data_IF_812437534968
#
_entry.id   IF_812437534968
#
_cell.length_a   1.000
_cell.length_b   1.000
_cell.length_c   1.000
_cell.angle_alpha   90.00
_cell.angle_beta   90.00
_cell.angle_gamma   90.00
#
_symmetry.space_group_name_H-M   'P 1'
#
loop_
_entity.id
_entity.type
_entity.pdbx_description
1 polymer ?
#
# COMPACT_ATOMS: atom_id res chain seq x y z
N UNK A 1 18.88 42.58 17.98
CA UNK A 1 17.91 41.90 17.21
C UNK A 1 17.20 42.85 16.20
N UNK A 2 17.52 42.45 14.65
CA UNK A 2 17.29 43.32 13.38
C UNK A 2 15.35 43.10 13.08
N UNK A 3 14.78 44.22 13.08
CA UNK A 3 13.67 44.24 12.86
C UNK A 3 13.01 43.62 11.68
N UNK A 4 14.20 43.36 10.35
CA UNK A 4 13.81 42.74 9.22
C UNK A 4 13.73 41.69 9.20
N UNK A 5 14.51 40.65 10.02
CA UNK A 5 14.02 39.04 9.68
C UNK A 5 13.76 38.63 11.54
N UNK A 6 13.05 37.60 11.63
CA UNK A 6 12.57 37.16 12.40
C UNK A 6 12.73 35.64 12.34
N UNK A 7 13.97 35.40 12.64
CA UNK A 7 14.75 34.01 12.45
C UNK A 7 14.19 32.66 13.76
N UNK A 8 13.78 33.75 14.93
CA UNK A 8 13.17 32.26 15.63
C UNK A 8 11.54 31.70 14.70
N UNK A 9 10.65 32.79 14.64
CA UNK A 9 9.57 32.88 14.11
C UNK A 9 9.64 32.06 12.74
N UNK A 10 10.37 31.75 11.62
CA UNK A 10 10.86 31.21 10.53
C UNK A 10 11.46 29.85 10.57
N UNK A 11 11.90 29.63 11.93
CA UNK A 11 12.25 28.44 12.61
C UNK A 11 11.05 27.29 13.38
N UNK A 12 10.02 28.13 13.36
CA UNK A 12 9.10 27.88 13.91
C UNK A 12 8.65 27.39 12.77
N UNK A 13 7.99 28.49 11.76
CA UNK A 13 7.05 28.03 10.79
C UNK A 13 8.05 26.70 9.85
N UNK A 14 9.51 26.61 9.81
CA UNK A 14 9.93 25.34 8.92
C UNK A 14 9.37 24.07 10.07
N UNK A 15 9.21 23.84 11.19
CA UNK A 15 8.93 23.25 11.98
C UNK A 15 7.37 22.50 12.25
N UNK A 16 6.91 24.21 12.06
CA UNK A 16 5.67 23.40 11.40
C UNK A 16 5.08 23.12 10.03
N UNK A 17 6.05 23.06 9.01
CA UNK A 17 5.39 23.01 8.34
C UNK A 17 6.06 21.46 8.00
N UNK A 18 7.04 20.56 8.66
CA UNK A 18 7.55 19.17 8.93
C UNK A 18 6.12 18.58 9.25
N UNK A 19 6.07 19.13 10.56
CA UNK A 19 4.72 18.61 11.51
C UNK A 19 3.05 18.38 10.89
N UNK A 20 3.07 19.72 9.22
CA UNK A 20 1.65 18.98 9.05
C UNK A 20 2.13 18.53 8.00
N UNK A 21 3.33 18.09 6.88
CA UNK A 21 3.16 17.41 6.06
C UNK A 21 4.13 15.72 6.97
N UNK A 22 3.90 15.44 8.32
CA UNK A 22 3.97 14.26 8.62
C UNK A 22 2.24 13.99 9.04
N UNK A 23 1.88 14.94 9.51
CA UNK A 23 -0.04 14.78 9.79
C UNK A 23 -0.51 14.44 8.57
N UNK A 24 -0.42 15.14 7.60
CA UNK A 24 -0.83 14.64 5.92
C UNK A 24 -0.75 13.42 5.89
N UNK A 25 0.43 13.03 6.12
CA UNK A 25 1.05 11.71 5.59
C UNK A 25 0.27 10.68 6.93
N UNK A 26 0.01 10.37 7.88
CA UNK A 26 -0.67 10.14 8.85
C UNK A 26 -1.88 9.72 8.18
N UNK A 27 -2.84 10.95 8.05
CA UNK A 27 -3.72 10.66 7.54
C UNK A 27 -3.87 9.79 6.32
N UNK A 28 -3.34 10.34 5.03
CA UNK A 28 -3.31 9.43 3.82
C UNK A 28 -3.29 7.78 4.22
N UNK A 29 -2.44 7.37 5.02
CA UNK A 29 -2.81 5.89 5.77
C UNK A 29 -3.68 5.74 6.38
N UNK A 30 -4.68 6.39 6.72
CA UNK A 30 -5.36 6.04 8.04
C UNK A 30 -6.67 5.89 7.02
N UNK A 31 -6.99 6.99 6.40
CA UNK A 31 -8.03 7.07 5.38
C UNK A 31 -7.84 6.00 4.20
N UNK A 32 -6.85 5.15 3.65
CA UNK A 32 -6.42 4.20 2.63
C UNK A 32 -6.66 2.64 3.38
N UNK A 33 -6.28 2.55 4.87
CA UNK A 33 -6.54 1.44 5.68
C UNK A 33 -4.46 0.43 4.99
N UNK A 34 -4.24 1.23 4.35
CA UNK A 34 -2.49 0.60 3.92
C UNK A 34 -1.47 1.04 4.39
N UNK A 35 -0.55 0.65 4.58
CA UNK A 35 0.76 0.96 4.96
C UNK A 35 1.76 1.67 4.37
N UNK A 36 1.59 0.89 3.24
CA UNK A 36 2.49 1.64 2.11
C UNK A 36 1.52 2.00 0.68
N UNK A 37 1.33 3.19 0.91
CA UNK A 37 0.48 3.50 -0.60
C UNK A 37 0.90 4.07 -1.64
N UNK A 38 2.30 4.38 -1.53
CA UNK A 38 3.53 5.01 -2.51
C UNK A 38 4.55 4.40 -2.42
N UNK A 39 5.60 4.05 -3.64
CA UNK A 39 6.96 3.32 -3.73
C UNK A 39 7.93 4.03 -2.88
N UNK A 40 7.92 5.46 -2.82
CA UNK A 40 8.44 6.50 -1.76
C UNK A 40 8.41 5.84 -0.29
N UNK A 41 7.10 5.22 -0.08
CA UNK A 41 6.97 4.69 1.37
C UNK A 41 7.86 3.77 1.93
N UNK A 42 8.16 2.78 1.19
CA UNK A 42 8.60 1.83 1.15
C UNK A 42 8.66 1.05 -0.29
N UNK A 43 9.71 1.35 -0.73
CA UNK A 43 9.51 0.12 -2.49
C UNK A 43 9.86 -1.31 -2.57
N UNK A 44 10.24 -1.56 -1.33
CA UNK A 44 10.95 -2.77 -1.23
C UNK A 44 9.39 -3.70 -1.03
N UNK A 45 8.97 -3.09 -0.07
CA UNK A 45 7.79 -3.93 0.44
C UNK A 45 6.58 -3.41 -0.17
N UNK A 46 6.17 -2.67 -1.03
CA UNK A 46 5.32 -2.16 -2.55
C UNK A 46 5.68 -3.86 -3.34
N UNK A 47 7.54 -4.35 -3.50
CA UNK A 47 7.12 -4.66 -4.44
C UNK A 47 7.00 -6.53 -4.18
N UNK A 48 7.26 -6.33 -2.62
CA UNK A 48 6.82 -7.68 -2.19
C UNK A 48 5.37 -7.87 -2.12
N UNK A 49 4.23 -6.77 -1.78
CA UNK A 49 3.06 -6.68 -1.76
C UNK A 49 2.30 -7.65 -3.31
N UNK A 50 3.08 -6.62 -4.04
CA UNK A 50 2.45 -6.87 -5.22
C UNK A 50 3.08 -8.03 -6.04
N UNK A 51 4.05 -8.90 -5.90
CA UNK A 51 4.28 -10.25 -5.93
C UNK A 51 3.47 -11.12 -5.32
N UNK A 52 3.07 -10.79 -3.67
CA UNK A 52 2.30 -11.78 -3.02
C UNK A 52 0.80 -11.59 -4.10
N UNK A 53 0.64 -10.63 -3.79
CA UNK A 53 -1.08 -10.52 -4.77
C UNK A 53 -0.95 -10.94 -5.99
N UNK A 54 -0.06 -11.11 -6.40
CA UNK A 54 0.10 -11.87 -8.34
C UNK A 54 -0.03 -12.92 -7.72
N UNK A 55 0.85 -13.62 -6.94
CA UNK A 55 0.50 -15.00 -6.50
C UNK A 55 -0.74 -15.28 -5.79
N UNK A 56 -1.67 -14.79 -4.98
CA UNK A 56 -2.96 -14.95 -4.69
C UNK A 56 -3.67 -14.97 -6.18
N UNK A 57 -3.63 -13.99 -6.53
CA UNK A 57 -4.57 -14.29 -7.81
C UNK A 57 -4.15 -15.57 -8.90
N UNK A 58 -2.54 -15.92 -9.36
CA UNK A 58 -2.40 -17.12 -9.54
C UNK A 58 -2.60 -18.21 -9.23
N UNK A 59 -2.99 -18.35 -7.80
CA UNK A 59 -3.15 -19.80 -6.82
C UNK A 59 -4.98 -19.77 -7.37
N UNK A 60 -5.27 -18.37 -6.89
CA UNK A 60 -6.87 -18.54 -7.39
C UNK A 60 -7.45 -18.86 -8.15
N UNK A 61 -6.36 -18.87 -9.25
CA UNK A 61 -7.15 -19.46 -10.77
C UNK A 61 -6.40 -20.76 -10.91
N UNK A 62 -5.46 -21.37 -10.32
CA UNK A 62 -5.36 -22.79 -10.15
C UNK A 62 -6.39 -23.41 -9.49
N UNK A 63 -6.89 -22.53 -7.73
CA UNK A 63 -7.65 -23.58 -7.55
C UNK A 63 -9.31 -23.76 -8.41
N UNK A 64 -9.69 -22.57 -8.71
CA UNK A 64 -10.90 -22.97 -10.19
C UNK A 64 -10.57 -23.92 -10.86
N UNK A 65 -9.07 -24.00 -11.78
CA UNK A 65 -9.05 -25.18 -12.47
C UNK A 65 -8.78 -27.08 -11.72
N UNK A 66 -8.53 -26.11 -10.95
CA UNK A 66 -8.52 -27.88 -9.92
C UNK A 66 -10.32 -28.63 -9.58
N UNK A 67 -11.16 -27.27 -9.67
CA UNK A 67 -12.24 -27.56 -9.44
C UNK A 67 -12.85 -28.04 -10.35
N UNK A 68 -12.51 -27.52 -11.83
CA UNK A 68 -13.10 -27.66 -13.04
C UNK A 68 -12.93 -28.76 -13.49
N UNK A 69 -11.35 -29.18 -13.00
CA UNK A 69 -11.10 -31.00 -13.40
C UNK A 69 -11.77 -31.65 -12.89
N UNK A 70 -12.05 -31.95 -11.49
CA UNK A 70 -12.65 -32.33 -10.65
C UNK A 70 -13.93 -32.43 -11.56
N UNK A 71 -14.98 -31.50 -11.65
CA UNK A 71 -15.87 -31.76 -12.35
C UNK A 71 -16.04 -32.16 -13.56
N UNK A 72 -15.14 -32.12 -14.23
CA UNK A 72 -14.83 -32.75 -15.65
C UNK A 72 -14.69 -34.69 -15.32
N UNK A 73 -13.94 -34.97 -14.75
CA UNK A 73 -13.76 -36.12 -13.93
C UNK A 73 -15.24 -36.54 -13.77
N UNK A 74 -15.65 -36.10 -12.42
CA UNK A 74 -17.31 -36.45 -12.55
C UNK A 74 -17.89 -36.59 -13.15
N UNK A 75 -18.06 -36.25 -14.04
CA UNK A 75 -18.95 -36.33 -15.73
C UNK A 75 -18.67 -37.21 -16.09
N UNK A 76 -17.08 -37.35 -16.57
CA UNK A 76 -16.53 -38.45 -17.15
C UNK A 76 -17.16 -40.41 -16.51
N UNK A 77 -17.07 -39.70 -15.05
CA UNK A 77 -16.92 -41.06 -14.28
C UNK A 77 -18.95 -41.54 -13.99
N UNK A 78 -19.75 -40.39 -14.43
CA UNK A 78 -20.95 -40.66 -14.17
C UNK A 78 -21.83 -40.62 -15.83
N UNK A 79 -21.35 -40.70 -16.94
CA UNK A 79 -21.76 -41.30 -18.06
C UNK A 79 -21.07 -42.73 -18.53
#
# INVERSE_FOLDING_TARGET
MRINHNISAMNTYRQYNVNTKNSNKSMEKLSSGYRINRAADDAAGLSISEKMRSQIRGLNQATRNAEDGISFIQTAEGA
#
